data_IF_840536572898
#
_entry.id   IF_840536572898
#
_cell.length_a   1.000
_cell.length_b   1.000
_cell.length_c   1.000
_cell.angle_alpha   90.00
_cell.angle_beta   90.00
_cell.angle_gamma   90.00
#
_symmetry.space_group_name_H-M   'P 1'
#
loop_
_entity.id
_entity.type
_entity.pdbx_description
1 polymer ?
#
# COMPACT_ATOMS: atom_id res chain seq x y z
N UNK A 1 10.34 -30.52 7.76
CA UNK A 1 10.51 -31.92 6.15
C UNK A 1 11.58 -31.33 5.22
N UNK A 2 11.91 -30.07 5.05
CA UNK A 2 12.98 -29.66 4.38
C UNK A 2 14.08 -28.30 4.77
N UNK A 3 14.69 -28.58 6.23
CA UNK A 3 15.27 -28.05 6.97
C UNK A 3 16.77 -28.39 6.43
N UNK A 4 17.20 -29.62 5.63
CA UNK A 4 18.12 -29.87 6.00
C UNK A 4 18.66 -29.67 3.86
N UNK A 5 17.88 -29.02 3.11
CA UNK A 5 18.34 -28.54 2.20
C UNK A 5 19.32 -27.32 1.78
N UNK A 6 19.61 -27.12 1.17
CA UNK A 6 20.68 -25.77 0.80
C UNK A 6 19.78 -24.47 1.25
N UNK A 7 19.77 -23.69 1.37
CA UNK A 7 19.18 -22.13 1.61
C UNK A 7 18.91 -21.65 0.42
N UNK A 8 19.00 -21.52 -0.82
CA UNK A 8 19.33 -21.50 -2.04
C UNK A 8 17.83 -22.05 -2.53
N UNK A 9 18.14 -23.03 -2.18
CA UNK A 9 16.80 -23.99 -2.65
C UNK A 9 15.59 -23.83 -2.15
N UNK A 10 15.24 -23.76 -1.11
CA UNK A 10 14.57 -23.28 0.20
C UNK A 10 13.50 -21.74 -0.28
N UNK A 11 14.40 -20.97 -0.64
CA UNK A 11 14.37 -20.02 -0.86
C UNK A 11 13.58 -19.84 -2.47
N UNK A 12 13.67 -20.44 -3.27
CA UNK A 12 13.43 -20.54 -4.95
C UNK A 12 12.28 -21.88 -4.43
N UNK A 13 12.11 -22.36 -3.73
CA UNK A 13 11.29 -22.99 -3.33
C UNK A 13 9.72 -22.99 -2.49
N UNK A 14 9.98 -21.41 -1.77
CA UNK A 14 9.19 -21.42 -0.96
C UNK A 14 8.33 -19.82 -1.61
N UNK A 15 9.27 -18.68 -2.49
CA UNK A 15 8.83 -18.68 -3.91
C UNK A 15 7.86 -19.28 -4.68
N UNK A 16 8.40 -20.34 -5.43
CA UNK A 16 7.61 -20.71 -6.43
C UNK A 16 6.45 -21.72 -5.94
N UNK A 17 6.62 -21.85 -5.08
CA UNK A 17 4.91 -23.00 -4.27
C UNK A 17 4.08 -21.62 -3.66
N UNK A 18 4.30 -20.38 -3.20
CA UNK A 18 3.85 -19.03 -3.57
C UNK A 18 2.50 -18.96 -4.27
N UNK A 19 3.80 -18.59 -5.12
CA UNK A 19 3.53 -18.26 -6.62
C UNK A 19 2.30 -19.63 -7.06
N UNK A 20 2.69 -20.20 -7.35
CA UNK A 20 1.65 -21.62 -7.83
C UNK A 20 0.53 -21.33 -6.99
N UNK A 21 0.60 -21.70 -5.74
CA UNK A 21 -0.54 -21.75 -4.11
C UNK A 21 -1.33 -20.28 -5.17
N UNK A 22 -1.15 -19.07 -4.89
CA UNK A 22 -1.82 -17.59 -4.89
C UNK A 22 -2.37 -17.92 -6.23
N UNK A 23 -1.52 -18.16 -7.25
CA UNK A 23 -2.31 -18.11 -8.62
C UNK A 23 -3.07 -19.13 -8.94
N UNK A 24 -3.34 -20.33 -8.76
CA UNK A 24 -4.25 -21.62 -8.47
C UNK A 24 -5.41 -21.15 -7.60
N UNK A 25 -5.52 -20.50 -6.29
CA UNK A 25 -6.39 -19.97 -5.37
C UNK A 25 -6.88 -18.61 -5.98
N UNK A 26 -6.58 -18.39 -6.90
CA UNK A 26 -7.09 -16.98 -7.50
C UNK A 26 -8.80 -17.14 -7.93
N UNK A 27 -8.71 -18.13 -8.60
CA UNK A 27 -9.94 -18.61 -9.25
C UNK A 27 -11.03 -18.98 -8.09
N UNK A 28 -11.27 -19.92 -7.60
CA UNK A 28 -11.93 -20.38 -6.81
C UNK A 28 -11.98 -19.45 -5.36
N UNK A 29 -10.89 -18.48 -5.06
CA UNK A 29 -11.34 -17.32 -4.42
C UNK A 29 -12.47 -16.21 -4.83
N UNK A 30 -11.88 -15.66 -6.04
CA UNK A 30 -12.56 -15.03 -7.20
C UNK A 30 -14.38 -15.20 -6.61
N UNK A 31 -14.81 -16.69 -7.12
CA UNK A 31 -16.11 -17.22 -7.09
C UNK A 31 -16.85 -17.32 -5.62
N UNK A 32 -15.83 -17.95 -5.01
CA UNK A 32 -15.95 -17.33 -3.18
C UNK A 32 -16.39 -16.00 -2.75
N UNK A 33 -15.60 -15.04 -3.45
CA UNK A 33 -15.94 -13.07 -3.66
C UNK A 33 -17.59 -13.42 -3.96
N UNK A 34 -17.83 -13.24 -5.13
CA UNK A 34 -19.25 -13.84 -6.01
C UNK A 34 -20.29 -14.10 -5.03
N UNK A 35 -19.70 -14.86 -4.65
CA UNK A 35 -21.03 -16.18 -3.44
C UNK A 35 -20.88 -14.98 -2.11
N UNK A 36 -20.27 -14.63 -1.53
CA UNK A 36 -20.69 -13.59 0.04
C UNK A 36 -20.95 -12.35 -0.33
N UNK A 37 -20.91 -11.60 -1.75
CA UNK A 37 -21.21 -10.29 -2.64
C UNK A 37 -20.07 -9.29 -2.03
N UNK A 38 -18.75 -9.84 -1.85
CA UNK A 38 -17.73 -8.92 -1.78
C UNK A 38 -17.23 -8.10 -3.19
N UNK A 39 -18.16 -7.23 -3.71
CA UNK A 39 -18.26 -7.28 -5.20
C UNK A 39 -17.99 -5.37 -5.11
N UNK A 40 -16.93 -4.75 -5.58
CA UNK A 40 -16.93 -3.55 -5.96
C UNK A 40 -18.05 -3.28 -7.00
N UNK A 41 -18.72 -2.20 -6.59
CA UNK A 41 -20.05 -1.78 -8.20
C UNK A 41 -19.70 -0.29 -8.23
N UNK A 42 -19.50 0.35 -9.48
CA UNK A 42 -19.28 1.56 -9.63
C UNK A 42 -20.46 2.32 -9.50
N UNK A 43 -20.77 2.80 -7.98
CA UNK A 43 -21.73 3.75 -7.86
C UNK A 43 -21.14 5.61 -8.34
N UNK A 44 -19.95 5.64 -7.52
CA UNK A 44 -19.87 7.46 -7.87
C UNK A 44 -18.99 7.29 -8.89
N UNK A 45 -18.43 8.65 -9.72
CA UNK A 45 -17.68 8.63 -10.57
C UNK A 45 -16.19 9.02 -10.45
N UNK A 46 -16.26 8.38 -9.05
CA UNK A 46 -14.40 8.34 -8.44
C UNK A 46 -14.17 6.86 -8.88
N UNK A 47 -14.75 6.16 -9.37
CA UNK A 47 -13.89 4.84 -9.71
C UNK A 47 -13.90 4.79 -10.95
N UNK A 48 -12.55 4.03 -11.44
CA UNK A 48 -11.63 4.06 -12.74
C UNK A 48 -12.30 2.83 -13.67
N UNK A 49 -13.27 2.06 -12.91
CA UNK A 49 -14.06 0.71 -13.85
C UNK A 49 -15.25 0.82 -13.65
N UNK A 50 -15.55 0.64 -14.83
CA UNK A 50 -17.12 0.96 -15.60
C UNK A 50 -18.43 -0.63 -15.35
N UNK A 51 -17.39 -1.90 -14.78
CA UNK A 51 -18.62 -3.11 -14.76
C UNK A 51 -18.01 -3.30 -12.79
N UNK A 52 -18.86 -4.16 -12.10
CA UNK A 52 -18.74 -4.89 -11.09
C UNK A 52 -17.41 -5.58 -11.10
N UNK A 53 -16.33 -5.65 -10.18
CA UNK A 53 -15.42 -6.76 -10.31
C UNK A 53 -15.63 -6.85 -8.88
N UNK A 54 -15.37 -8.58 -8.39
CA UNK A 54 -15.07 -9.03 -6.93
C UNK A 54 -13.66 -8.34 -6.51
N UNK A 55 -13.94 -8.13 -5.00
CA UNK A 55 -12.79 -7.91 -3.98
C UNK A 55 -12.47 -9.02 -2.97
N UNK A 56 -11.11 -9.43 -2.67
CA UNK A 56 -10.98 -10.12 -1.80
C UNK A 56 -9.92 -11.29 -2.82
N UNK A 57 -9.31 -10.88 -3.71
CA UNK A 57 -8.07 -11.58 -4.07
C UNK A 57 -7.15 -11.78 -3.22
N UNK A 58 -6.85 -10.90 -1.75
CA UNK A 58 -5.79 -10.59 -1.14
C UNK A 58 -6.11 -12.11 -0.46
N UNK A 59 -6.75 -12.76 -0.16
CA UNK A 59 -7.25 -14.20 0.40
C UNK A 59 -6.20 -15.34 -0.33
N UNK A 60 -5.91 -14.91 -1.51
CA UNK A 60 -5.66 -15.98 -2.57
C UNK A 60 -3.96 -15.81 -2.00
N UNK A 61 -3.34 -14.61 -2.19
CA UNK A 61 -2.29 -14.33 -1.65
C UNK A 61 -2.07 -14.39 -0.21
N UNK A 62 -2.59 -14.46 0.95
CA UNK A 62 -2.65 -15.11 1.95
C UNK A 62 -2.37 -16.58 2.25
N UNK A 63 -3.49 -17.29 1.21
CA UNK A 63 -3.40 -18.79 1.38
C UNK A 63 -1.85 -19.03 1.24
N UNK A 64 -1.53 -18.95 -0.33
CA UNK A 64 -0.29 -18.68 -1.00
C UNK A 64 0.97 -18.56 -0.20
N UNK A 65 0.87 -17.66 0.66
CA UNK A 65 2.06 -16.77 1.58
C UNK A 65 2.38 -18.10 2.52
N UNK A 66 0.82 -18.64 3.35
CA UNK A 66 0.70 -19.45 4.66
C UNK A 66 1.20 -20.69 4.29
N UNK A 67 0.66 -21.11 2.62
CA UNK A 67 1.36 -22.87 2.77
C UNK A 67 2.43 -22.67 2.27
N UNK A 68 3.26 -21.70 1.92
CA UNK A 68 4.95 -21.39 1.59
C UNK A 68 5.63 -21.47 3.00
N UNK A 69 5.02 -20.54 4.18
CA UNK A 69 5.37 -20.24 5.19
C UNK A 69 5.49 -21.76 6.28
N UNK A 70 3.85 -22.40 5.88
CA UNK A 70 4.32 -23.54 6.65
C UNK A 70 5.58 -24.99 6.47
N UNK A 71 5.62 -24.71 5.20
CA UNK A 71 6.81 -25.90 3.91
C UNK A 71 7.98 -25.53 4.46
N UNK A 72 8.45 -24.11 4.80
CA UNK A 72 9.85 -24.13 4.19
C UNK A 72 10.65 -23.40 5.32
N UNK A 73 9.24 -22.32 6.46
CA UNK A 73 10.20 -22.07 7.48
C UNK A 73 10.18 -22.47 8.69
N UNK A 74 11.29 -22.23 9.47
CA UNK A 74 11.21 -22.62 10.82
C UNK A 74 10.73 -22.45 12.30
N UNK A 75 9.41 -22.35 12.29
CA UNK A 75 8.88 -21.80 13.46
C UNK A 75 8.99 -21.19 14.78
N UNK A 76 9.66 -20.19 14.74
CA UNK A 76 10.10 -19.29 16.03
C UNK A 76 9.26 -18.13 16.62
N UNK A 77 9.26 -17.54 17.97
CA UNK A 77 7.95 -17.15 18.42
C UNK A 77 7.49 -16.31 17.58
N UNK A 78 8.65 -15.48 16.60
CA UNK A 78 8.18 -14.41 16.37
C UNK A 78 7.72 -14.32 15.09
N UNK A 79 7.96 -15.70 13.65
CA UNK A 79 7.11 -16.17 12.99
C UNK A 79 5.54 -16.41 13.17
N UNK A 80 5.52 -17.28 14.57
CA UNK A 80 4.17 -17.33 14.99
C UNK A 80 3.80 -16.36 15.44
N UNK A 81 4.04 -15.34 15.74
CA UNK A 81 3.70 -13.58 15.96
C UNK A 81 3.40 -12.80 14.56
N UNK A 82 3.85 -13.02 14.00
CA UNK A 82 3.92 -12.84 12.45
C UNK A 82 2.43 -13.02 11.93
N UNK A 83 2.51 -14.35 11.75
CA UNK A 83 1.36 -15.16 11.35
C UNK A 83 0.02 -15.29 12.31
N UNK A 84 0.00 -14.97 13.38
CA UNK A 84 -1.18 -14.56 13.84
C UNK A 84 -1.60 -13.40 13.88
N UNK A 85 -1.02 -12.31 13.83
CA UNK A 85 -1.32 -11.01 13.59
C UNK A 85 -1.88 -10.46 12.21
N UNK A 86 -1.14 -11.55 11.23
CA UNK A 86 -1.31 -11.46 9.56
C UNK A 86 -2.87 -12.03 9.32
N UNK A 87 -2.92 -13.26 10.26
CA UNK A 87 -4.18 -13.86 10.19
C UNK A 87 -5.61 -12.95 11.09
N UNK A 88 -5.00 -12.10 11.78
CA UNK A 88 -5.86 -10.88 12.18
C UNK A 88 -6.56 -10.21 11.30
N UNK A 89 -4.96 -9.84 10.62
CA UNK A 89 -5.65 -8.82 9.16
C UNK A 89 -6.33 -8.93 8.21
N UNK A 90 -6.51 -10.33 8.08
CA UNK A 90 -6.58 -11.10 6.76
C UNK A 90 -8.31 -11.62 6.88
N UNK A 91 -8.59 -11.73 8.51
CA UNK A 91 -9.97 -12.00 8.40
C UNK A 91 -10.73 -10.66 8.87
N UNK A 92 -10.27 -9.53 9.36
CA UNK A 92 -10.51 -8.13 9.39
C UNK A 92 -10.53 -7.34 8.23
N UNK A 93 -9.84 -7.63 7.36
CA UNK A 93 -10.04 -7.35 6.06
C UNK A 93 -11.16 -8.43 5.15
N UNK A 94 -11.04 -9.34 5.40
CA UNK A 94 -12.19 -10.07 4.39
C UNK A 94 -13.62 -9.60 5.04
N UNK A 95 -13.78 -9.35 6.65
CA UNK A 95 -15.36 -8.50 6.70
C UNK A 95 -15.28 -7.22 6.14
N UNK A 96 -14.30 -6.65 6.37
CA UNK A 96 -14.44 -5.63 5.62
C UNK A 96 -15.04 -5.26 4.12
N UNK A 97 -13.76 -6.02 3.18
CA UNK A 97 -14.55 -6.42 1.76
C UNK A 97 -16.20 -6.62 1.90
N UNK A 98 -16.48 -7.14 2.53
CA UNK A 98 -18.39 -7.41 2.86
C UNK A 98 -19.09 -6.57 3.34
N UNK A 99 -18.78 -6.15 4.31
CA UNK A 99 -19.46 -5.04 4.79
C UNK A 99 -18.92 -3.74 4.85
N UNK A 100 -18.10 -3.14 5.11
CA UNK A 100 -17.44 -2.05 4.77
C UNK A 100 -17.54 -1.46 6.43
N UNK A 101 -16.33 -1.63 7.42
CA UNK A 101 -16.14 -1.58 8.27
C UNK A 101 -16.03 0.31 8.49
N UNK A 102 -16.35 0.33 10.18
CA UNK A 102 -15.86 2.03 10.35
C UNK A 102 -14.35 1.76 10.63
N UNK A 103 -13.72 3.20 10.33
CA UNK A 103 -12.58 3.39 10.48
C UNK A 103 -11.64 3.07 11.43
N UNK A 104 -12.62 3.60 12.62
CA UNK A 104 -12.10 2.98 14.00
C UNK A 104 -12.22 1.79 14.47
N UNK A 105 -13.40 0.61 13.92
CA UNK A 105 -12.96 -0.80 14.15
C UNK A 105 -11.40 -1.10 13.39
N UNK A 106 -11.30 -0.20 12.35
CA UNK A 106 -10.12 -1.33 11.35
C UNK A 106 -9.20 -1.27 12.54
N UNK A 107 -8.80 0.50 12.48
CA UNK A 107 -7.50 1.12 13.37
C UNK A 107 -7.63 0.00 14.47
N UNK A 108 -8.53 0.23 15.06
CA UNK A 108 -8.30 -0.74 16.72
C UNK A 108 -8.23 -2.09 16.84
N UNK A 109 -8.02 -2.84 15.71
CA UNK A 109 -7.61 -4.49 15.15
C UNK A 109 -6.47 -4.33 14.40
N UNK A 110 -5.88 -3.36 14.01
CA UNK A 110 -4.86 -3.34 13.05
C UNK A 110 -3.44 -2.86 14.56
N UNK A 111 -3.92 -2.48 15.52
CA UNK A 111 -2.99 -2.35 16.73
C UNK A 111 -3.25 -3.65 17.59
N UNK A 112 -4.12 -4.46 17.92
CA UNK A 112 -4.25 -5.63 18.56
C UNK A 112 -3.62 -6.63 17.51
N UNK A 113 -3.39 -6.87 16.52
CA UNK A 113 -2.55 -7.20 15.07
C UNK A 113 -1.02 -6.69 15.48
N UNK A 114 -0.69 -6.09 15.91
CA UNK A 114 0.68 -5.22 16.02
C UNK A 114 1.05 -5.42 17.62
N UNK A 115 0.08 -5.29 18.50
CA UNK A 115 0.54 -5.82 20.16
C UNK A 115 0.75 -6.88 19.92
N UNK A 116 -0.14 -8.26 19.43
CA UNK A 116 0.66 -9.91 18.98
C UNK A 116 1.40 -9.77 18.43
N UNK A 117 2.05 -9.25 17.36
CA UNK A 117 3.29 -9.76 16.60
C UNK A 117 4.44 -8.57 17.88
N UNK A 118 3.77 -7.78 18.56
CA UNK A 118 5.28 -7.14 19.68
C UNK A 118 5.20 -8.43 21.11
N UNK A 119 3.94 -9.07 21.26
CA UNK A 119 4.29 -9.57 22.16
C UNK A 119 5.30 -11.06 21.66
N UNK A 120 5.51 -11.48 20.57
CA UNK A 120 6.02 -12.32 20.43
C UNK A 120 7.48 -12.20 19.39
N UNK A 121 8.02 -10.60 19.94
CA UNK A 121 9.57 -10.19 20.02
C UNK A 121 9.25 -9.82 18.79
N UNK A 122 8.53 -9.23 17.85
CA UNK A 122 8.52 -7.87 16.97
C UNK A 122 8.33 -6.97 17.31
N UNK A 123 9.46 -6.40 18.13
CA UNK A 123 9.84 -4.94 17.99
C UNK A 123 11.29 -3.97 17.98
N UNK A 124 10.89 -2.93 18.12
CA UNK A 124 12.12 -1.98 18.06
C UNK A 124 12.44 -1.88 19.59
N UNK A 125 14.38 -2.55 19.22
CA UNK A 125 15.00 -2.09 20.35
C UNK A 125 15.42 -1.30 20.90
N UNK A 126 16.26 -1.12 19.49
CA UNK A 126 17.24 0.32 19.29
C UNK A 126 17.05 0.84 18.18
N UNK A 127 17.18 1.93 18.30
CA UNK A 127 17.51 2.98 17.30
C UNK A 127 19.70 3.10 16.50
N UNK A 128 20.02 3.17 15.52
CA UNK A 128 21.28 3.42 15.06
C UNK A 128 21.54 5.04 15.71
N UNK A 129 22.58 5.36 16.21
CA UNK A 129 23.02 6.37 16.95
C UNK A 129 23.50 7.64 15.96
N UNK A 130 22.92 8.56 15.60
CA UNK A 130 23.32 9.58 14.47
C UNK A 130 24.43 10.45 14.82
N UNK A 131 24.99 9.86 15.71
CA UNK A 131 26.44 10.91 15.79
C UNK A 131 27.49 9.76 15.62
N UNK A 132 28.14 9.81 14.31
CA UNK A 132 29.12 8.95 14.24
C UNK A 132 30.43 8.96 14.56
N UNK A 133 30.69 9.89 15.71
CA UNK A 133 31.58 10.39 16.24
C UNK A 133 32.10 9.69 17.66
N UNK A 134 30.54 8.95 18.24
CA UNK A 134 30.15 8.27 19.48
C UNK A 134 30.56 7.04 19.05
N UNK A 135 31.54 6.52 20.00
CA UNK A 135 31.59 4.73 20.67
C UNK A 135 30.14 4.12 20.88
N UNK A 136 29.49 4.91 20.91
CA UNK A 136 27.92 3.98 21.45
C UNK A 136 27.23 3.79 19.80
N UNK A 137 27.23 2.42 19.40
CA UNK A 137 26.47 2.36 18.21
C UNK A 137 25.68 2.42 17.77
N UNK A 138 24.48 2.03 19.20
CA UNK A 138 23.11 2.00 19.24
C UNK A 138 22.58 2.70 20.23
N UNK A 139 21.61 3.62 20.83
CA UNK A 139 20.68 3.59 21.71
C UNK A 139 19.41 3.17 21.94
N UNK A 140 19.08 2.57 22.96
CA UNK A 140 18.02 2.21 23.48
C UNK A 140 16.96 2.60 23.31
N UNK A 141 15.49 2.01 22.81
CA UNK A 141 14.39 3.49 22.37
C UNK A 141 13.87 3.22 23.76
N UNK A 142 13.78 1.94 25.01
CA UNK A 142 12.94 1.92 26.18
C UNK A 142 11.85 2.17 25.68
N UNK A 143 10.93 2.98 26.96
CA UNK A 143 9.95 2.82 26.84
C UNK A 143 8.93 3.19 25.37
N UNK A 144 9.44 3.90 24.61
CA UNK A 144 8.69 3.85 23.14
C UNK A 144 8.72 3.08 22.19
N UNK A 145 9.56 1.74 22.68
CA UNK A 145 9.81 1.12 21.95
C UNK A 145 8.32 0.70 21.26
N UNK A 146 7.32 0.35 21.93
CA UNK A 146 5.80 -0.52 22.10
C UNK A 146 5.00 0.74 20.74
N UNK A 147 5.20 1.83 21.22
CA UNK A 147 4.34 3.02 20.98
C UNK A 147 5.37 3.36 19.67
N UNK A 148 5.95 2.96 19.31
CA UNK A 148 6.95 3.45 17.89
C UNK A 148 7.05 1.97 17.22
N UNK A 149 6.92 0.80 17.72
CA UNK A 149 6.32 -0.01 16.69
C UNK A 149 5.37 -0.29 16.42
N UNK A 150 4.23 -0.14 17.08
CA UNK A 150 2.77 -0.32 16.96
C UNK A 150 2.30 1.26 15.70
N UNK A 151 3.29 2.38 15.75
CA UNK A 151 2.75 3.18 14.59
C UNK A 151 3.16 3.03 13.85
N UNK A 152 4.78 2.08 13.59
CA UNK A 152 5.74 1.50 11.98
C UNK A 152 4.30 0.51 11.79
N UNK A 153 4.31 -0.37 12.11
CA UNK A 153 3.03 -1.74 11.68
C UNK A 153 2.10 -1.16 11.08
N UNK A 154 1.29 -0.13 12.00
CA UNK A 154 -0.39 0.64 11.64
C UNK A 154 0.24 1.24 10.74
N UNK A 155 1.37 2.30 10.39
CA UNK A 155 1.34 3.35 9.38
C UNK A 155 1.75 2.50 8.31
N UNK A 156 2.34 1.45 7.94
CA UNK A 156 2.96 0.99 6.65
C UNK A 156 1.48 -0.04 6.46
N UNK A 157 0.98 -0.45 7.49
CA UNK A 157 -0.37 -1.42 6.84
C UNK A 157 -1.50 -0.84 5.86
N UNK A 158 -1.64 0.64 6.85
CA UNK A 158 -2.67 1.61 6.19
C UNK A 158 -1.59 2.47 5.17
N UNK A 159 -0.20 2.49 4.71
CA UNK A 159 0.15 2.74 3.89
C UNK A 159 0.25 2.40 2.54
N UNK A 160 0.25 0.94 2.73
CA UNK A 160 -0.22 0.22 1.49
C UNK A 160 -1.55 0.02 0.93
N UNK A 161 -3.21 0.13 2.20
CA UNK A 161 -3.86 -0.22 2.11
C UNK A 161 -4.22 1.35 1.00
N UNK A 162 -3.41 2.49 1.51
CA UNK A 162 -4.05 3.92 0.49
C UNK A 162 -3.81 3.69 -0.78
N UNK A 163 -2.31 3.21 -1.29
CA UNK A 163 -2.24 2.93 -2.54
C UNK A 163 -2.65 2.01 -3.39
N UNK A 164 -3.62 1.03 -2.92
CA UNK A 164 -4.76 0.10 -3.69
C UNK A 164 -5.66 0.90 -4.47
N UNK A 165 -5.45 2.00 -5.13
CA UNK A 165 -6.73 2.71 -5.69
C UNK A 165 -6.44 2.52 -6.98
N UNK A 166 -5.46 1.76 -8.00
CA UNK A 166 -5.33 1.61 -8.91
C UNK A 166 -5.07 -0.28 -9.66
N UNK A 167 -5.58 -0.48 -10.42
CA UNK A 167 -5.19 -2.22 -10.59
C UNK A 167 -3.84 -2.83 -11.11
N UNK A 168 -3.47 -3.57 -10.14
CA UNK A 168 -2.20 -4.09 -9.68
C UNK A 168 -1.52 -2.94 -8.75
N UNK A 169 -1.39 -1.51 -9.12
CA UNK A 169 -0.47 -0.84 -8.13
C UNK A 169 -0.29 -1.67 -6.50
N UNK A 170 -0.79 -1.66 -6.22
CA UNK A 170 -0.38 -2.21 -5.04
C UNK A 170 0.26 -3.29 -4.37
N UNK A 171 -0.39 -4.59 -5.09
CA UNK A 171 0.64 -5.90 -5.15
C UNK A 171 1.70 -5.90 -6.06
N UNK A 172 2.04 -5.09 -7.13
CA UNK A 172 3.18 -5.11 -8.04
C UNK A 172 4.03 -4.18 -7.25
N UNK A 173 3.65 -3.46 -6.48
CA UNK A 173 4.41 -2.22 -5.53
C UNK A 173 5.30 -2.99 -4.14
N UNK A 174 4.17 -4.31 -3.87
CA UNK A 174 4.63 -4.81 -2.05
C UNK A 174 5.58 -5.87 -2.88
N UNK A 175 5.34 -6.35 -4.40
CA UNK A 175 5.96 -7.57 -4.65
C UNK A 175 7.68 -6.88 -5.11
N UNK A 176 8.17 -5.44 -5.46
CA UNK A 176 9.04 -5.14 -5.72
C UNK A 176 9.44 -5.08 -3.99
N UNK A 177 8.71 -4.43 -3.35
CA UNK A 177 9.20 -4.29 -1.82
C UNK A 177 9.59 -5.82 -0.93
N UNK A 178 8.88 -6.53 -1.43
CA UNK A 178 9.46 -7.48 -1.20
C UNK A 178 10.53 -8.37 -1.17
N UNK A 179 10.70 -8.03 -3.17
CA UNK A 179 11.88 -8.77 -3.83
C UNK A 179 13.33 -8.07 -3.06
N UNK A 180 13.19 -6.10 -3.23
CA UNK A 180 14.63 -5.35 -2.55
C UNK A 180 14.13 -5.93 -1.60
N UNK A 181 13.91 -6.45 -0.23
CA UNK A 181 14.18 -6.33 0.78
C UNK A 181 14.16 -7.47 1.22
N UNK A 182 14.17 -8.87 0.56
CA UNK A 182 14.92 -10.27 0.35
C UNK A 182 16.16 -9.90 -0.16
N UNK A 183 16.55 -9.36 -1.30
CA UNK A 183 18.11 -9.13 -1.75
C UNK A 183 18.70 -8.94 -0.97
N UNK A 184 18.27 -7.59 -0.05
CA UNK A 184 18.90 -6.81 1.00
C UNK A 184 18.85 -7.84 2.43
N UNK A 185 18.00 -8.73 2.29
CA UNK A 185 18.26 -9.86 3.63
C UNK A 185 19.18 -10.93 3.61
N UNK A 186 19.92 -11.16 2.33
CA UNK A 186 20.18 -12.27 2.05
C UNK A 186 21.97 -11.66 2.42
N UNK A 187 22.01 -10.52 2.55
CA UNK A 187 23.42 -9.90 2.91
C UNK A 187 23.72 -9.63 4.49
N UNK A 188 22.29 -9.22 4.63
CA UNK A 188 22.15 -8.71 6.34
C UNK A 188 21.59 -9.29 7.03
N UNK A 189 20.68 -10.25 6.98
CA UNK A 189 19.37 -11.01 7.92
C UNK A 189 19.47 -12.33 8.07
N UNK A 190 18.63 -12.85 9.25
CA UNK A 190 18.41 -14.43 9.50
C UNK A 190 18.14 -14.93 8.18
N UNK A 191 18.16 -15.75 7.79
CA UNK A 191 17.55 -16.93 7.12
C UNK A 191 16.40 -16.97 7.04
N UNK A 192 15.06 -16.82 7.99
CA UNK A 192 14.31 -16.80 8.01
C UNK A 192 13.36 -15.65 7.43
N UNK A 193 13.53 -14.56 7.49
CA UNK A 193 13.66 -13.33 6.91
C UNK A 193 13.23 -13.04 5.67
N UNK A 194 14.86 -13.95 5.04
CA UNK A 194 15.14 -14.11 3.58
C UNK A 194 13.46 -14.97 2.63
N UNK A 195 13.35 -15.95 3.96
CA UNK A 195 11.83 -17.42 3.09
C UNK A 195 10.45 -16.32 3.04
N UNK A 196 10.52 -15.34 4.30
CA UNK A 196 9.56 -15.11 4.32
C UNK A 196 8.95 -13.94 3.46
N UNK A 197 9.95 -13.54 2.77
CA UNK A 197 10.11 -12.10 1.79
C UNK A 197 9.76 -12.72 0.24
N UNK A 198 10.66 -14.03 0.41
CA UNK A 198 10.20 -15.21 -0.88
C UNK A 198 8.96 -15.03 -1.11
N UNK A 199 8.54 -15.33 -0.17
CA UNK A 199 7.13 -16.06 0.04
C UNK A 199 6.54 -15.31 -0.30
N UNK A 200 6.49 -14.30 0.52
CA UNK A 200 5.50 -13.12 -0.06
C UNK A 200 5.60 -12.46 -1.54
N UNK A 201 6.62 -12.31 -1.80
CA UNK A 201 6.87 -11.89 -3.10
C UNK A 201 6.04 -12.45 -4.30
N UNK A 202 6.85 -13.79 -3.90
CA UNK A 202 6.13 -15.17 -5.04
C UNK A 202 4.22 -15.20 -4.76
N UNK A 203 3.91 -15.31 -3.69
CA UNK A 203 1.85 -15.08 -3.48
C UNK A 203 1.58 -13.85 -4.32
N UNK A 204 2.69 -12.71 -4.22
CA UNK A 204 2.13 -11.27 -5.18
C UNK A 204 2.25 -11.69 -6.51
N UNK A 205 3.43 -12.07 -6.81
CA UNK A 205 3.15 -12.33 -8.37
C UNK A 205 2.42 -13.37 -9.18
N UNK A 206 2.40 -14.58 -8.48
CA UNK A 206 1.05 -15.76 -8.77
C UNK A 206 -0.32 -14.82 -8.81
N UNK A 207 -0.78 -14.01 -8.35
CA UNK A 207 -1.93 -12.90 -8.32
C UNK A 207 -2.13 -11.80 -8.99
N UNK A 208 -1.00 -11.38 -9.77
CA UNK A 208 -0.51 -10.28 -10.11
C UNK A 208 -1.29 -10.31 -11.69
N UNK A 209 -0.85 -11.73 -12.56
CA UNK A 209 -1.85 -11.75 -13.43
C UNK A 209 -3.53 -11.73 -13.62
N UNK A 210 -4.24 -11.74 -12.48
CA UNK A 210 -5.67 -11.48 -12.02
C UNK A 210 -6.30 -10.02 -11.79
N UNK A 211 -4.82 -9.32 -11.72
CA UNK A 211 -5.19 -8.33 -10.78
C UNK A 211 -4.52 -6.57 -11.85
N UNK A 212 -3.59 -7.27 -12.64
CA UNK A 212 -3.19 -6.19 -13.83
C UNK A 212 -4.63 -5.75 -14.57
N UNK A 213 -4.42 -4.53 -15.15
CA UNK A 213 -5.70 -3.31 -15.73
C UNK A 213 -5.76 -4.14 -17.15
N UNK A 214 -6.82 -4.40 -17.61
CA UNK A 214 -8.03 -4.72 -16.95
C UNK A 214 -8.41 -5.50 -15.80
N UNK A 215 -8.61 -5.51 -14.73
CA UNK A 215 -8.65 -6.50 -13.15
C UNK A 215 -9.35 -7.36 -13.48
N UNK A 216 -9.47 -8.55 -12.88
CA UNK A 216 -10.11 -9.88 -13.23
C UNK A 216 -11.15 -9.86 -11.47
N UNK A 217 -10.05 -9.48 -10.27
CA UNK A 217 -10.46 -9.46 -9.30
C UNK A 217 -9.61 -8.21 -8.52
N UNK A 218 -10.04 -7.67 -8.03
CA UNK A 218 -8.98 -6.64 -6.56
C UNK A 218 -8.87 -7.52 -5.90
N UNK A 219 -7.55 -6.88 -5.13
CA UNK A 219 -6.59 -7.59 -4.06
C UNK A 219 -7.84 -6.99 -2.57
N UNK A 220 -8.33 -5.99 -2.67
CA UNK A 220 -9.22 -5.82 -1.31
C UNK A 220 -8.70 -5.33 -0.31
N UNK A 221 -9.29 -4.90 0.91
CA UNK A 221 -8.80 -4.89 2.00
C UNK A 221 -7.59 -5.84 2.84
N UNK A 222 -8.19 -7.07 2.38
CA UNK A 222 -7.80 -8.55 3.14
C UNK A 222 -6.04 -8.65 2.38
N UNK A 223 -6.50 -8.02 0.92
CA UNK A 223 -4.54 -8.02 0.37
C UNK A 223 -3.79 -6.83 0.83
N UNK A 224 -4.31 -5.22 0.89
CA UNK A 224 -3.52 -4.73 1.07
C UNK A 224 -2.88 -4.33 2.50
N UNK A 225 -3.75 -4.73 3.74
CA UNK A 225 -3.59 -4.23 4.70
C UNK A 225 -2.82 -5.59 4.98
N UNK A 226 -3.22 -7.15 4.71
CA UNK A 226 -2.04 -7.91 4.63
C UNK A 226 -0.65 -7.69 4.45
N UNK A 227 -0.81 -7.22 3.01
CA UNK A 227 0.99 -6.99 2.75
C UNK A 227 1.70 -5.75 3.62
N UNK A 228 0.82 -4.69 3.85
CA UNK A 228 1.52 -3.91 4.72
C UNK A 228 2.36 -4.65 6.16
N UNK A 229 1.19 -4.78 6.68
CA UNK A 229 1.05 -5.92 8.11
C UNK A 229 2.83 -6.62 7.59
N UNK A 230 2.79 -7.28 6.87
CA UNK A 230 4.17 -8.29 6.74
C UNK A 230 4.86 -7.34 6.44
N UNK A 231 5.06 -6.35 5.48
CA UNK A 231 6.49 -5.91 5.40
C UNK A 231 6.75 -5.04 6.17
N UNK A 232 6.08 -4.55 7.23
CA UNK A 232 6.60 -3.44 8.54
C UNK A 232 6.95 -4.63 9.15
N UNK A 233 6.34 -5.96 10.11
CA UNK A 233 7.21 -6.73 10.82
C UNK A 233 8.07 -7.32 10.16
N UNK A 234 8.39 -7.79 9.25
CA UNK A 234 9.76 -8.11 8.37
C UNK A 234 10.44 -7.58 8.55
N UNK A 235 10.65 -5.84 8.09
CA UNK A 235 11.53 -5.03 8.37
C UNK A 235 11.61 -4.78 9.84
N UNK A 236 10.92 -4.64 10.93
CA UNK A 236 11.59 -4.95 12.01
C UNK A 236 12.34 -6.07 12.81
N UNK A 237 11.89 -7.66 12.32
CA UNK A 237 12.24 -8.67 12.38
C UNK A 237 13.75 -8.68 12.11
N UNK A 238 14.15 -8.02 10.97
CA UNK A 238 15.33 -8.54 10.44
C UNK A 238 16.32 -7.22 10.11
N UNK A 239 15.06 -6.73 9.43
CA UNK A 239 15.92 -5.26 8.81
C UNK A 239 16.72 -3.90 9.53
N UNK A 240 15.83 -3.89 10.94
CA UNK A 240 16.24 -2.97 11.81
C UNK A 240 17.45 -3.84 12.82
N UNK A 241 17.60 -4.57 12.70
CA UNK A 241 18.88 -5.20 13.64
C UNK A 241 20.04 -5.04 13.20
N UNK A 242 20.20 -3.98 12.65
CA UNK A 242 21.72 -3.81 11.84
C UNK A 242 22.06 -2.44 12.50
N UNK A 243 22.64 -1.95 13.15
CA UNK A 243 23.50 -1.23 13.95
C UNK A 243 23.43 0.38 12.95
N UNK A 244 23.23 0.47 12.51
CA UNK A 244 23.37 1.65 11.33
C UNK A 244 22.31 2.44 10.81
N UNK A 245 22.50 3.67 10.73
CA UNK A 245 21.17 4.52 10.15
C UNK A 245 20.81 4.06 8.98
N UNK A 246 21.97 3.00 7.94
CA UNK A 246 21.66 3.01 6.72
C UNK A 246 20.60 2.00 6.56
N UNK A 247 20.54 1.11 7.91
CA UNK A 247 19.38 -0.13 7.98
C UNK A 247 17.88 0.47 7.90
N UNK A 248 17.91 1.21 8.84
CA UNK A 248 16.69 2.28 9.24
C UNK A 248 15.77 2.58 7.65
N UNK A 249 16.97 3.36 6.84
CA UNK A 249 16.44 3.83 5.58
C UNK A 249 16.45 2.84 4.30
N UNK A 250 16.64 1.47 4.13
CA UNK A 250 16.50 0.27 3.61
C UNK A 250 15.04 0.09 3.25
N UNK A 251 14.25 -0.41 4.45
CA UNK A 251 12.79 -0.72 4.65
C UNK A 251 12.05 0.49 4.24
N UNK A 252 12.13 1.57 4.50
CA UNK A 252 11.67 3.12 4.42
C UNK A 252 12.02 2.92 2.73
N UNK A 253 13.21 2.92 1.86
CA UNK A 253 13.26 2.50 0.84
C UNK A 253 12.88 1.91 -0.13
N UNK A 254 12.30 0.75 0.38
CA UNK A 254 11.71 -0.37 -0.33
C UNK A 254 10.06 -0.10 -0.13
N UNK A 255 9.70 0.59 1.01
CA UNK A 255 8.58 0.83 0.87
C UNK A 255 7.75 2.55 0.61
N UNK A 256 9.10 3.08 -0.09
CA UNK A 256 9.01 4.53 -0.13
C UNK A 256 7.69 5.15 -1.06
N UNK A 257 7.33 4.49 -1.76
CA UNK A 257 5.84 4.83 -2.59
C UNK A 257 4.76 4.94 -1.74
N UNK A 258 4.22 3.76 -1.04
CA UNK A 258 3.01 4.04 -0.43
C UNK A 258 3.66 5.00 1.05
N UNK A 259 4.72 5.05 1.64
CA UNK A 259 5.65 5.89 2.82
C UNK A 259 5.29 7.27 2.13
N UNK A 260 5.51 7.59 1.14
CA UNK A 260 5.56 8.85 0.82
C UNK A 260 3.90 9.31 0.44
N UNK A 261 3.24 8.51 -0.20
CA UNK A 261 2.12 9.13 -0.30
C UNK A 261 1.11 9.30 0.82
N UNK A 262 1.06 8.47 1.65
CA UNK A 262 0.71 8.56 3.02
C UNK A 262 0.94 9.90 3.61
N UNK A 263 2.24 10.04 3.72
CA UNK A 263 3.24 11.51 4.28
C UNK A 263 2.83 12.58 3.39
N UNK A 264 2.92 12.49 2.18
CA UNK A 264 2.29 13.88 1.79
C UNK A 264 0.71 14.16 1.51
N UNK A 265 -0.29 13.26 1.88
CA UNK A 265 -1.77 13.55 2.00
C UNK A 265 -1.75 13.99 3.23
N UNK A 266 -1.20 13.27 4.61
CA UNK A 266 -1.62 13.33 5.73
C UNK A 266 -0.95 15.19 6.48
N UNK A 267 0.33 15.89 5.68
CA UNK A 267 0.69 16.94 6.13
C UNK A 267 0.00 17.72 4.76
N UNK A 268 -0.60 17.34 3.91
CA UNK A 268 -1.44 18.37 3.16
C UNK A 268 -2.67 18.79 3.53
N UNK A 269 -3.33 17.80 4.22
CA UNK A 269 -4.47 17.85 5.17
C UNK A 269 -4.25 19.03 6.06
N UNK A 270 -3.11 18.34 7.04
CA UNK A 270 -2.86 19.42 8.31
C UNK A 270 -2.93 21.19 8.21
N UNK A 271 -1.83 21.08 6.70
CA UNK A 271 -1.62 22.45 6.24
C UNK A 271 -3.25 23.22 5.99
N UNK A 272 -3.84 22.01 5.12
CA UNK A 272 -5.53 23.03 5.06
C UNK A 272 -6.35 23.10 5.90
N UNK A 273 -6.03 22.58 7.45
CA UNK A 273 -6.70 22.90 8.24
C UNK A 273 -8.11 21.71 8.29
N UNK A 274 -7.43 20.83 7.49
CA UNK A 274 -8.85 19.13 7.44
C UNK A 274 -8.15 18.15 8.31
N UNK A 275 -9.39 17.36 8.04
CA UNK A 275 -8.60 16.22 9.55
C UNK A 275 -8.22 15.44 8.60
N UNK A 276 -7.29 14.81 8.85
CA UNK A 276 -6.48 13.81 8.92
C UNK A 276 -7.10 12.65 8.36
N UNK A 277 -7.96 12.40 8.66
CA UNK A 277 -8.95 11.26 8.27
C UNK A 277 -10.39 11.15 6.90
N UNK A 278 -10.05 12.99 6.81
CA UNK A 278 -10.63 12.79 5.37
C UNK A 278 -10.66 12.06 4.33
N UNK A 279 -11.34 11.67 3.13
CA UNK A 279 -11.22 11.28 2.10
C UNK A 279 -10.33 12.25 1.39
N UNK A 280 -9.31 12.22 0.33
CA UNK A 280 -8.18 12.65 -0.39
C UNK A 280 -8.26 12.33 -1.54
N UNK A 281 -8.53 13.17 -2.86
CA UNK A 281 -8.03 12.77 -4.29
C UNK A 281 -6.79 13.00 -4.26
N UNK A 282 -5.88 13.82 -3.51
CA UNK A 282 -4.59 14.25 -4.22
C UNK A 282 -3.23 12.18 -3.74
N UNK A 283 -3.58 11.86 -3.90
CA UNK A 283 -2.85 10.77 -3.87
C UNK A 283 -1.73 10.42 -5.21
N UNK A 284 -0.62 10.38 -5.28
CA UNK A 284 0.42 9.86 -6.36
C UNK A 284 -0.82 9.75 -7.42
N UNK A 285 -0.99 8.45 -7.50
CA UNK A 285 -1.92 8.27 -8.57
C UNK A 285 -2.78 9.09 -9.34
N UNK A 286 -3.86 9.29 -8.35
CA UNK A 286 -4.66 10.40 -8.79
C UNK A 286 -4.11 11.40 -9.54
N UNK A 287 -3.21 12.15 -8.93
CA UNK A 287 -2.07 13.17 -9.71
C UNK A 287 -1.23 12.67 -11.35
N UNK A 288 -1.03 11.58 -11.45
CA UNK A 288 -0.25 10.33 -12.60
C UNK A 288 -1.87 10.56 -13.66
N UNK A 289 -3.09 10.58 -13.29
CA UNK A 289 -3.78 10.27 -14.29
C UNK A 289 -4.51 11.48 -14.69
N UNK A 290 -4.72 12.56 -13.85
CA UNK A 290 -4.97 14.35 -14.15
C UNK A 290 -4.25 14.51 -14.73
N UNK A 291 -2.53 13.66 -15.17
CA UNK A 291 -1.54 14.43 -15.99
C UNK A 291 -2.12 13.68 -17.51
N UNK A 292 -2.61 12.91 -17.44
CA UNK A 292 -3.38 12.41 -18.94
C UNK A 292 -2.81 11.23 -19.07
N UNK A 293 -2.08 10.65 -18.07
CA UNK A 293 -1.54 9.10 -18.36
C UNK A 293 -2.62 8.01 -18.23
N UNK A 294 -2.65 6.95 -18.73
CA UNK A 294 -3.35 5.97 -18.57
C UNK A 294 -3.10 5.28 -17.31
N UNK A 295 -3.97 4.56 -17.18
CA UNK A 295 -3.91 3.71 -15.60
C UNK A 295 -2.75 2.83 -16.10
N UNK A 296 -2.76 1.97 -16.85
CA UNK A 296 -1.23 1.45 -17.16
C UNK A 296 0.39 2.16 -17.26
N UNK A 297 -0.19 3.53 -17.43
CA UNK A 297 1.25 4.28 -17.79
C UNK A 297 1.33 4.38 -16.36
N UNK A 298 0.06 4.81 -15.61
CA UNK A 298 0.68 5.76 -13.98
C UNK A 298 0.86 4.10 -13.18
N UNK A 299 0.32 3.49 -13.10
CA UNK A 299 1.50 1.87 -12.82
C UNK A 299 2.49 1.81 -12.90
N UNK A 300 2.64 1.62 -14.41
CA UNK A 300 4.69 1.67 -14.76
C UNK A 300 4.79 2.53 -14.24
N UNK A 301 4.77 4.11 -14.04
CA UNK A 301 5.74 4.77 -13.65
C UNK A 301 5.60 4.67 -12.07
N UNK A 302 4.93 4.20 -11.05
CA UNK A 302 4.97 3.93 -10.21
C UNK A 302 5.95 2.50 -9.45
N UNK A 303 5.42 1.31 -10.45
CA UNK A 303 6.35 0.23 -10.81
C UNK A 303 8.17 1.25 -10.55
N UNK A 304 8.75 1.51 -11.50
CA UNK A 304 9.67 2.37 -12.27
C UNK A 304 10.96 2.49 -10.95
N UNK A 305 9.78 3.36 -10.60
CA UNK A 305 9.97 4.11 -9.31
C UNK A 305 10.40 3.74 -7.83
N UNK A 306 9.69 2.75 -7.64
CA UNK A 306 9.53 1.57 -6.88
C UNK A 306 10.98 0.84 -6.94
N UNK A 307 11.01 0.30 -8.11
CA UNK A 307 12.09 -0.29 -8.56
C UNK A 307 14.05 0.39 -8.36
N UNK A 308 13.64 1.58 -8.62
CA UNK A 308 14.95 2.34 -8.37
C UNK A 308 15.03 2.79 -6.98
N UNK A 309 13.68 3.09 -6.31
CA UNK A 309 13.90 3.17 -4.77
C UNK A 309 14.97 1.70 -4.15
N UNK A 310 13.77 0.69 -4.44
CA UNK A 310 14.90 -0.76 -4.42
C UNK A 310 15.81 -0.94 -4.31
N UNK A 311 16.14 -0.90 -5.91
CA UNK A 311 18.16 -0.96 -6.20
C UNK A 311 19.17 0.11 -5.05
N UNK A 312 18.80 1.25 -5.13
CA UNK A 312 19.00 2.08 -4.16
C UNK A 312 19.35 1.11 -2.54
N UNK A 313 18.28 0.95 -2.28
CA UNK A 313 18.41 0.45 -0.99
C UNK A 313 19.28 -0.93 -0.77
N UNK A 314 19.47 -1.38 -1.87
CA UNK A 314 20.22 -2.75 -2.45
C UNK A 314 21.62 -2.50 -2.43
N UNK A 315 22.18 -1.03 -3.06
CA UNK A 315 23.12 -0.27 -3.35
C UNK A 315 23.89 0.03 -1.61
N UNK A 316 22.87 0.94 -1.10
CA UNK A 316 22.82 1.46 0.11
C UNK A 316 23.72 0.20 1.43
N UNK A 317 23.44 -0.99 1.05
CA UNK A 317 23.83 -2.23 2.02
C UNK A 317 25.39 -2.84 1.46
N UNK A 318 25.93 -2.16 0.51
CA UNK A 318 27.23 -2.94 0.53
C UNK A 318 28.22 -1.85 1.21
N UNK A 319 29.29 -2.46 1.22
CA UNK A 319 30.49 -2.21 2.64
C UNK A 319 31.15 -0.75 2.19
N UNK A 320 30.67 0.08 1.13
CA UNK A 320 31.87 1.34 0.94
C UNK A 320 31.49 2.69 1.16
N UNK A 321 31.55 3.52 2.51
CA UNK A 321 30.94 4.46 3.25
C UNK A 321 30.69 5.35 1.90
N UNK A 322 31.29 5.45 0.61
CA UNK A 322 31.42 6.42 -0.14
C UNK A 322 30.36 6.27 -0.90
N UNK A 323 30.30 5.15 -1.44
CA UNK A 323 29.29 4.96 -2.30
C UNK A 323 27.88 4.50 -1.40
N UNK A 324 27.89 4.53 -0.55
CA UNK A 324 26.00 4.50 0.27
C UNK A 324 26.16 6.02 -0.17
N UNK A 325 27.27 7.30 0.25
CA UNK A 325 26.41 8.47 0.21
C UNK A 325 26.11 8.83 -1.09
N UNK A 326 26.70 8.44 -2.03
CA UNK A 326 26.60 8.90 -3.48
C UNK A 326 25.20 8.22 -3.84
N UNK A 327 25.18 6.93 -3.42
CA UNK A 327 23.69 6.22 -3.59
C UNK A 327 22.23 7.25 -3.15
N UNK A 328 22.90 7.47 -1.25
CA UNK A 328 21.69 8.10 -0.85
C UNK A 328 21.57 9.50 -1.55
N UNK A 329 22.10 10.74 -1.89
CA UNK A 329 21.74 11.52 -2.68
C UNK A 329 21.53 11.34 -4.22
N UNK A 330 22.17 10.47 -4.79
CA UNK A 330 21.44 10.20 -5.74
C UNK A 330 19.77 9.75 -5.93
N UNK A 331 19.63 9.02 -4.87
CA UNK A 331 18.22 8.74 -4.36
C UNK A 331 17.29 9.89 -4.54
N UNK A 332 17.81 10.52 -3.35
CA UNK A 332 17.16 12.06 -3.09
C UNK A 332 17.11 13.02 -4.14
N UNK A 333 17.65 12.96 -5.44
CA UNK A 333 17.72 13.93 -6.37
C UNK A 333 16.98 13.31 -7.58
N UNK A 334 16.85 11.94 -7.58
CA UNK A 334 15.63 11.48 -8.63
C UNK A 334 14.24 11.57 -7.71
N UNK A 335 14.02 11.35 -6.47
CA UNK A 335 12.66 11.36 -5.83
C UNK A 335 12.66 13.03 -5.99
N UNK A 336 13.31 13.79 -5.34
CA UNK A 336 12.92 14.99 -6.29
C UNK A 336 12.32 15.75 -6.97
N UNK A 337 13.29 15.03 -8.19
CA UNK A 337 13.02 15.31 -9.72
C UNK A 337 11.48 14.61 -10.27
N UNK A 338 11.75 13.81 -9.73
CA UNK A 338 10.05 12.98 -10.06
C UNK A 338 8.97 13.83 -9.29
N UNK A 339 9.47 14.35 -7.70
CA UNK A 339 8.51 15.35 -6.41
C UNK A 339 8.30 16.13 -7.61
N UNK A 340 9.12 16.93 -8.33
CA UNK A 340 9.19 18.77 -9.13
C UNK A 340 8.59 18.41 -10.37
N UNK A 341 8.83 17.19 -10.81
CA UNK A 341 8.07 16.60 -11.99
C UNK A 341 6.84 16.66 -12.18
N UNK A 342 5.87 15.93 -11.04
CA UNK A 342 4.77 15.70 -10.62
C UNK A 342 4.15 16.86 -10.28
N UNK A 343 4.76 18.10 -9.54
CA UNK A 343 4.17 18.86 -8.96
C UNK A 343 4.13 20.00 -10.03
N UNK A 344 5.37 20.75 -10.83
CA UNK A 344 5.43 21.72 -11.53
C UNK A 344 4.53 21.26 -13.09
N UNK A 345 4.23 20.13 -13.60
CA UNK A 345 3.10 19.89 -15.07
C UNK A 345 2.05 19.56 -14.36
N UNK A 346 1.18 20.27 -13.19
CA UNK A 346 -0.02 20.68 -13.30
C UNK A 346 -0.31 21.95 -13.80
N UNK A 347 -1.09 21.64 -14.66
CA UNK A 347 -1.81 23.16 -15.45
C UNK A 347 -2.75 23.58 -13.86
N UNK A 348 -2.20 24.82 -13.61
CA UNK A 348 -3.60 25.36 -13.10
C UNK A 348 -5.16 24.90 -13.96
N UNK A 349 -5.59 24.48 -13.79
CA UNK A 349 -6.88 24.18 -13.62
C UNK A 349 -7.53 25.55 -14.32
N UNK A 350 -7.72 26.47 -15.22
CA UNK A 350 -8.09 26.94 -16.07
C UNK A 350 -9.53 27.03 -15.56
N UNK A 351 -10.67 28.30 -14.89
CA UNK A 351 -11.92 27.79 -14.62
C UNK A 351 -12.57 27.72 -16.01
N UNK A 352 -11.68 28.57 -17.25
CA UNK A 352 -12.61 28.76 -18.67
C UNK A 352 -12.50 27.66 -19.41
N UNK A 353 -12.05 26.24 -19.23
CA UNK A 353 -12.19 24.79 -20.24
C UNK A 353 -13.33 23.72 -19.73
N UNK A 354 -14.54 24.72 -19.73
CA UNK A 354 -15.91 24.24 -20.09
C UNK A 354 -16.14 23.89 -21.20
N UNK A 355 -15.17 23.58 -22.01
CA UNK A 355 -15.56 22.59 -23.78
C UNK A 355 -15.85 21.19 -23.59
N UNK A 356 -16.24 20.51 -22.17
CA UNK A 356 -16.55 19.10 -22.29
C UNK A 356 -17.97 18.84 -22.06
N UNK A 357 -18.60 18.12 -22.95
CA UNK A 357 -19.95 18.04 -23.18
C UNK A 357 -20.61 17.10 -22.01
N UNK A 358 -19.74 17.02 -20.67
CA UNK A 358 -20.37 15.94 -19.64
C UNK A 358 -19.94 16.86 -18.54
N UNK A 359 -20.15 18.20 -18.39
CA UNK A 359 -20.38 19.13 -17.05
C UNK A 359 -21.73 18.60 -16.43
N UNK A 360 -21.81 17.75 -15.50
CA UNK A 360 -23.15 17.64 -14.83
C UNK A 360 -23.43 18.96 -14.41
N UNK A 361 -24.90 19.34 -14.88
CA UNK A 361 -25.46 20.98 -14.25
C UNK A 361 -25.84 20.86 -13.12
N UNK A 362 -25.29 20.21 -11.95
CA UNK A 362 -25.18 20.45 -10.35
C UNK A 362 -24.12 20.92 -9.78
N UNK A 363 -22.84 21.67 -10.43
CA UNK A 363 -22.32 21.92 -9.47
C UNK A 363 -22.38 23.51 -8.93
N UNK A 364 -22.40 23.54 -7.75
CA UNK A 364 -23.15 25.32 -7.12
C UNK A 364 -21.96 26.22 -7.38
N UNK A 365 -20.41 25.90 -7.94
CA UNK A 365 -19.57 26.78 -8.23
C UNK A 365 -18.63 27.30 -9.54
N UNK A 366 -19.60 27.31 -10.18
CA UNK A 366 -19.67 27.96 -11.55
C UNK A 366 -20.05 28.96 -12.22
N UNK A 367 -19.66 29.89 -11.54
CA UNK A 367 -19.62 31.43 -11.72
C UNK A 367 -19.28 31.77 -13.11
N UNK A 368 -19.93 31.73 -14.51
CA UNK A 368 -19.82 32.03 -15.33
C UNK A 368 -19.33 31.24 -17.20
N UNK A 369 -20.37 30.42 -16.71
CA UNK A 369 -21.02 29.61 -17.82
C UNK A 369 -21.86 30.39 -18.88
N UNK A 370 -21.34 30.76 -20.12
CA UNK A 370 -22.47 31.61 -20.88
C UNK A 370 -23.18 30.89 -21.38
N UNK A 371 -24.68 30.57 -21.11
CA UNK A 371 -25.43 29.93 -21.34
C UNK A 371 -26.45 29.48 -20.29
N UNK A 372 -26.78 29.96 -19.43
CA UNK A 372 -27.34 29.76 -18.48
C UNK A 372 -28.25 30.86 -18.02
N UNK A 373 -29.72 31.41 -18.68
CA UNK A 373 -30.15 32.28 -18.89
C UNK A 373 -31.49 32.19 -17.34
N UNK A 374 -31.69 33.02 -16.67
CA UNK A 374 -32.35 32.62 -15.43
C UNK A 374 -33.65 32.37 -16.29
N UNK A 375 -34.26 31.81 -15.92
CA UNK A 375 -35.93 31.14 -16.19
C UNK A 375 -36.70 32.12 -15.41
N UNK A 376 -37.36 33.39 -16.11
CA UNK A 376 -38.26 33.87 -15.29
C UNK A 376 -39.53 33.14 -14.69
N UNK A 377 -39.02 33.65 -13.35
CA UNK A 377 -40.25 33.67 -12.15
C UNK A 377 -41.58 34.15 -12.97
N UNK A 378 -42.11 34.21 -13.72
CA UNK A 378 -43.44 34.38 -13.77
C UNK A 378 -44.34 33.66 -12.80
N UNK A 379 -44.74 34.56 -11.84
CA UNK A 379 -46.22 34.79 -10.92
C UNK A 379 -47.03 34.76 -12.34
N UNK A 380 -47.68 33.43 -12.07
CA UNK A 380 -49.30 33.90 -12.19
C UNK A 380 -50.60 33.44 -10.86
N UNK A 381 -50.42 34.76 -10.73
CA UNK A 381 -52.28 35.06 -9.62
C UNK A 381 -52.93 35.24 -10.09
N UNK A 382 -54.17 34.59 -10.44
CA UNK A 382 -55.25 35.08 -10.33
C UNK A 382 -56.35 34.31 -11.19
N UNK A 383 -57.43 34.13 -10.85
CA UNK A 383 -58.40 33.71 -11.45
C UNK A 383 -59.72 32.49 -10.91
N UNK A 384 -60.00 33.30 -9.71
CA UNK A 384 -61.63 32.34 -9.03
C UNK A 384 -62.29 32.12 -10.52
N UNK A 385 -63.01 31.37 -10.13
CA UNK A 385 -65.00 30.86 -9.69
C UNK A 385 -64.88 30.00 -10.29
N UNK A 386 -65.82 28.50 -9.18
CA UNK A 386 -67.33 28.75 -9.32
C UNK A 386 -67.55 27.81 -10.77
N UNK A 387 -68.30 26.89 -9.84
CA UNK A 387 -69.74 26.31 -10.64
C UNK A 387 -69.81 24.85 -10.95
N UNK A 388 -70.43 24.00 -10.16
CA UNK A 388 -71.57 23.09 -10.33
C UNK A 388 -71.26 21.65 -11.91
N UNK A 389 -71.50 20.67 -11.15
CA UNK A 389 -72.15 19.69 -10.99
C UNK A 389 -71.46 18.73 -10.46
#
# INVERSE_FOLDING_TARGET
MFQNMAIWLRIVLSFAVALVVSHFMTPPVKTFAERVGAIDVPRDGRRVHDHPIPRMGGLAIFIGFVVAMILFISFTTQVLGLLLGALIIAVMGAVDDIVNLRPWIKLSIQIIAALVAIRCGIIFTAVSNPNFMSDIGTIPIGSLAIPLTVLWIVGCTNAVNLIDGLDGLACGVSAISSMTMMIVSLFVADPNTTFILAALCGACVGFIPYNLNPAKIFMGDVGSQFLGFVLACVSVMGLFKLHTVITFLVPVLAMAIPLADTVFAFFRRVIHGQSPFHADKGHFHHRLLAMGLTQKQAVAVLYGVSAVMGLVAVLLTGRDTLQRIICVVAAFIISLVVWLYVFWKHPKHKPDDCGHPECPAAAPECEGCPGVSPANTEEKTDGATSKEK
#
